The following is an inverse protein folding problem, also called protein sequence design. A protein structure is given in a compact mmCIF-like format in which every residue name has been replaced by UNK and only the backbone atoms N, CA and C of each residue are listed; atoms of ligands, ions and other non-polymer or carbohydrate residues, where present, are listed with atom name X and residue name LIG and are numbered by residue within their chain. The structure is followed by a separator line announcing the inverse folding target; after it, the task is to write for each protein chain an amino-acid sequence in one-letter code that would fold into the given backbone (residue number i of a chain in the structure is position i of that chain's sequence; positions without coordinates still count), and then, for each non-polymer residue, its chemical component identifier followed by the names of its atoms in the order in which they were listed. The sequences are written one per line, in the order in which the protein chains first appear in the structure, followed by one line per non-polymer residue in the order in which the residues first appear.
data_IF_097788358581
#
_entry.id   IF_097788358581
#
_cell.length_a   1.000
_cell.length_b   1.000
_cell.length_c   1.000
_cell.angle_alpha   90.00
_cell.angle_beta   90.00
_cell.angle_gamma   90.00
#
_symmetry.space_group_name_H-M   'P 1'
#
loop_
_entity.id
_entity.type
_entity.pdbx_description
1 polymer ?
#
# COMPACT_ATOMS: atom_id res chain seq x y z
N UNK A 1 3.74 2.68 3.18
CA UNK A 1 4.34 3.71 2.61
C UNK A 1 4.44 1.84 0.90
N UNK A 2 4.27 2.78 -0.16
CA UNK A 2 4.69 1.78 -0.76
C UNK A 2 6.10 2.30 -1.44
N UNK A 3 7.08 1.17 -1.96
CA UNK A 3 8.38 1.26 -2.22
C UNK A 3 8.81 0.25 -3.54
N UNK A 4 9.71 0.76 -4.31
CA UNK A 4 10.17 0.32 -5.74
C UNK A 4 11.65 0.56 -5.35
N UNK A 5 12.36 -1.11 -5.67
CA UNK A 5 14.14 -0.71 -5.40
C UNK A 5 14.32 -0.42 -6.94
N UNK A 6 15.03 0.66 -6.73
CA UNK A 6 16.15 0.87 -8.10
C UNK A 6 17.19 0.15 -8.42
N UNK A 7 17.92 -0.43 -7.18
CA UNK A 7 19.16 -0.52 -6.91
C UNK A 7 20.11 0.41 -6.67
N UNK A 8 21.05 0.58 -6.91
CA UNK A 8 21.99 1.16 -6.75
C UNK A 8 22.00 2.77 -7.26
N UNK A 9 20.91 2.85 -7.93
CA UNK A 9 20.61 4.17 -9.04
C UNK A 9 19.59 4.43 -8.36
N UNK A 10 20.38 6.24 -7.89
CA UNK A 10 19.66 7.17 -7.36
C UNK A 10 18.33 7.81 -8.18
N UNK A 11 17.19 7.31 -8.35
CA UNK A 11 16.14 7.72 -9.60
C UNK A 11 15.81 9.12 -9.07
N UNK A 12 15.64 10.26 -9.70
CA UNK A 12 15.10 11.42 -9.39
C UNK A 12 13.62 11.51 -9.67
N UNK A 13 12.61 11.40 -8.71
CA UNK A 13 11.20 11.53 -9.44
C UNK A 13 10.41 13.05 -9.88
N UNK A 14 10.09 12.70 -10.80
CA UNK A 14 9.07 13.82 -11.12
C UNK A 14 7.73 13.99 -11.49
N UNK A 15 6.67 12.73 -10.90
CA UNK A 15 5.72 11.92 -10.82
C UNK A 15 5.15 12.25 -9.08
N UNK A 16 6.06 12.87 -8.27
CA UNK A 16 5.77 13.51 -6.95
C UNK A 16 5.98 12.19 -6.06
N UNK A 17 6.73 11.16 -6.48
CA UNK A 17 7.53 10.32 -5.24
C UNK A 17 8.75 10.77 -4.45
N UNK A 18 9.08 10.00 -3.73
CA UNK A 18 10.39 10.50 -3.05
C UNK A 18 11.43 9.27 -2.95
N UNK A 19 12.72 9.82 -3.58
CA UNK A 19 13.46 8.44 -3.41
C UNK A 19 14.20 8.90 -2.39
N UNK A 20 14.28 7.38 -1.62
CA UNK A 20 15.15 7.43 -0.06
C UNK A 20 16.10 6.19 -0.34
N UNK A 21 17.17 6.30 0.60
CA UNK A 21 17.58 5.01 1.31
C UNK A 21 17.16 3.74 1.33
N UNK A 22 17.47 2.45 0.56
CA UNK A 22 16.60 1.06 1.40
C UNK A 22 17.43 0.52 2.25
N UNK A 23 19.31 0.57 2.04
CA UNK A 23 19.77 -0.30 2.45
C UNK A 23 21.49 0.15 2.10
N UNK A 24 22.15 0.45 3.36
CA UNK A 24 24.00 0.18 3.20
C UNK A 24 24.35 -0.80 3.43
N UNK A 25 24.99 -1.55 2.60
CA UNK A 25 26.25 -2.83 3.17
C UNK A 25 27.35 -2.66 2.52
N UNK A 26 28.86 -3.32 2.96
CA UNK A 26 29.97 -3.30 2.68
C UNK A 26 30.17 -2.30 1.59
N UNK A 27 30.18 -0.38 1.52
CA UNK A 27 30.12 0.30 1.01
C UNK A 27 29.12 0.43 -0.33
N UNK A 28 28.36 -0.15 -0.43
CA UNK A 28 27.25 -0.36 -1.45
C UNK A 28 25.84 0.24 -1.04
N UNK A 29 25.08 1.17 -1.49
CA UNK A 29 24.25 1.51 -1.11
C UNK A 29 22.83 1.29 -2.18
N UNK A 30 21.86 1.24 -1.78
CA UNK A 30 20.92 0.73 -2.44
C UNK A 30 19.63 1.53 -2.56
N UNK A 31 18.89 1.93 -3.84
CA UNK A 31 17.78 3.23 -3.44
C UNK A 31 16.24 2.23 -3.17
N UNK A 32 15.39 3.22 -2.95
CA UNK A 32 14.17 3.34 -3.72
C UNK A 32 13.25 4.07 -4.06
N UNK A 33 12.57 4.42 -4.48
CA UNK A 33 11.15 5.13 -5.24
C UNK A 33 10.14 4.90 -3.95
N UNK A 34 9.82 5.72 -3.28
CA UNK A 34 9.02 5.74 -2.28
C UNK A 34 7.44 7.02 -2.48
N UNK A 35 6.20 5.96 -2.41
CA UNK A 35 5.11 6.75 -2.21
C UNK A 35 4.72 6.28 -0.81
N UNK A 36 4.62 7.38 -0.24
CA UNK A 36 3.59 7.18 0.97
C UNK A 36 2.09 7.27 0.82
N UNK A 37 1.10 6.84 1.29
CA UNK A 37 -0.28 7.35 1.17
C UNK A 37 -1.03 7.24 2.47
N UNK A 38 -1.47 8.36 3.46
CA UNK A 38 -1.76 8.80 4.76
C UNK A 38 -3.02 7.82 4.82
N UNK A 39 -3.79 7.64 3.83
CA UNK A 39 -5.01 6.57 4.70
C UNK A 39 -5.09 5.11 4.26
N UNK A 40 -5.02 4.74 4.79
CA UNK A 40 -4.98 2.96 4.34
C UNK A 40 -5.87 2.01 5.83
N UNK A 41 -4.92 1.88 6.66
CA UNK A 41 -5.89 1.09 8.25
C UNK A 41 -6.81 2.11 8.71
N UNK A 42 -6.16 3.61 8.83
CA UNK A 42 -6.47 4.67 9.23
C UNK A 42 -8.11 4.86 8.81
N UNK A 43 -8.75 4.51 7.13
CA UNK A 43 -9.95 4.92 6.98
C UNK A 43 -10.81 3.92 7.55
N UNK A 44 -10.37 2.76 7.79
CA UNK A 44 -11.10 1.45 8.56
C UNK A 44 -11.21 1.92 10.14
N UNK A 45 -10.11 2.47 10.61
CA UNK A 45 -10.35 3.34 11.80
C UNK A 45 -11.90 4.18 12.07
N UNK A 46 -11.42 5.26 11.06
CA UNK A 46 -12.40 6.49 10.32
C UNK A 46 -13.91 5.55 10.64
N UNK A 47 -13.97 4.45 9.70
CA UNK A 47 -15.29 3.83 9.69
C UNK A 47 -15.71 3.36 10.96
N UNK A 48 -15.21 2.56 11.69
CA UNK A 48 -15.42 2.10 12.89
C UNK A 48 -15.72 3.02 13.98
N UNK A 49 -14.70 4.13 14.36
CA UNK A 49 -14.77 4.83 15.33
C UNK A 49 -15.59 6.48 15.55
N UNK A 50 -15.40 6.75 14.59
CA UNK A 50 -16.24 8.07 13.92
C UNK A 50 -17.72 7.78 13.24
N UNK A 51 -18.06 7.20 12.30
CA UNK A 51 -18.89 6.47 11.80
C UNK A 51 -19.80 5.55 12.27
N UNK A 52 -18.95 4.79 13.07
CA UNK A 52 -19.53 3.50 13.74
C UNK A 52 -20.68 2.57 12.35
N UNK A 53 -19.71 2.61 11.51
CA UNK A 53 -20.40 1.76 10.51
C UNK A 53 -20.21 0.24 10.28
N UNK A 54 -19.05 0.08 11.17
CA UNK A 54 -18.27 -1.64 11.08
C UNK A 54 -17.78 -1.66 12.77
N UNK A 55 -17.62 -2.55 13.68
CA UNK A 55 -17.51 -3.25 14.90
C UNK A 55 -15.61 -3.30 14.73
N UNK A 56 -15.52 -3.71 13.50
CA UNK A 56 -14.12 -4.23 13.38
C UNK A 56 -13.53 -3.99 11.84
N UNK A 57 -12.16 -4.26 11.43
CA UNK A 57 -11.78 -4.26 9.96
C UNK A 57 -12.38 -5.39 9.38
N UNK A 58 -12.31 -6.10 9.94
CA UNK A 58 -12.47 -7.78 9.75
C UNK A 58 -13.87 -7.63 9.08
N UNK A 59 -15.05 -7.17 9.45
CA UNK A 59 -16.01 -6.99 8.69
C UNK A 59 -15.79 -6.71 7.24
N UNK A 60 -14.77 -5.10 7.02
CA UNK A 60 -14.75 -4.56 6.22
C UNK A 60 -15.41 -5.54 4.62
N UNK A 61 -14.88 -6.62 4.68
CA UNK A 61 -14.83 -7.58 3.21
C UNK A 61 -16.19 -7.97 3.50
N UNK A 62 -17.10 -8.47 3.87
CA UNK A 62 -18.40 -8.51 4.01
C UNK A 62 -19.38 -7.66 3.46
N UNK A 63 -18.96 -6.67 3.95
CA UNK A 63 -19.70 -5.38 3.65
C UNK A 63 -19.26 -4.69 1.77
N UNK A 64 -18.47 -4.73 1.55
CA UNK A 64 -17.87 -4.74 0.30
C UNK A 64 -18.49 -5.77 -0.51
N UNK A 65 -18.07 -6.91 -0.37
CA UNK A 65 -18.77 -8.39 -0.84
C UNK A 65 -20.58 -7.55 -1.37
N UNK A 66 -21.16 -7.23 -0.15
CA UNK A 66 -22.90 -7.70 -0.27
C UNK A 66 -23.05 -6.06 -1.02
N UNK A 67 -22.10 -4.95 -1.46
CA UNK A 67 -22.70 -3.81 -1.54
C UNK A 67 -23.14 -4.15 -3.03
N UNK A 68 -24.15 -2.71 -3.28
CA UNK A 68 -24.68 -3.10 -4.63
C UNK A 68 -23.49 -2.57 -5.95
N UNK A 69 -23.52 -3.45 -6.75
CA UNK A 69 -22.63 -3.57 -7.88
C UNK A 69 -22.27 -2.47 -8.72
N UNK A 70 -23.93 -1.47 -8.87
CA UNK A 70 -24.29 -0.86 -9.45
C UNK A 70 -24.07 0.80 -8.91
N UNK A 71 -23.79 0.66 -7.54
CA UNK A 71 -23.66 2.10 -6.92
C UNK A 71 -21.98 2.40 -7.48
N UNK A 72 -21.97 3.80 -7.33
CA UNK A 72 -20.87 4.36 -8.13
C UNK A 72 -20.46 5.44 -7.28
N UNK A 73 -20.63 5.54 -5.74
CA UNK A 73 -19.93 5.86 -4.31
C UNK A 73 -18.66 5.43 -4.14
N UNK A 74 -18.30 7.33 -4.29
CA UNK A 74 -16.42 6.94 -4.47
C UNK A 74 -16.11 7.41 -3.04
N UNK A 75 -15.12 7.35 -2.19
CA UNK A 75 -14.22 8.13 -1.01
C UNK A 75 -13.01 8.59 -1.47
N UNK A 76 -12.61 9.75 -1.45
CA UNK A 76 -11.32 10.57 -1.51
C UNK A 76 -11.18 10.82 -0.18
N UNK A 77 -10.16 10.06 1.22
CA UNK A 77 -9.63 9.98 1.77
C UNK A 77 -8.59 10.96 2.69
N UNK A 78 -8.53 12.18 2.02
CA UNK A 78 -8.38 13.45 1.86
C UNK A 78 -8.27 14.08 3.21
N UNK A 79 -8.06 13.24 4.75
CA UNK A 79 -8.92 13.78 6.06
C UNK A 79 -7.65 15.03 6.47
N UNK A 80 -6.34 14.41 6.37
CA UNK A 80 -5.68 15.45 6.33
C UNK A 80 -4.78 16.26 5.36
N UNK A 81 -5.59 16.04 4.20
CA UNK A 81 -4.67 16.17 2.51
C UNK A 81 -4.26 14.67 1.95
N UNK A 82 -3.75 15.00 1.16
CA UNK A 82 -2.91 13.70 -0.13
C UNK A 82 -1.83 14.07 -0.22
N UNK A 83 -0.91 13.04 0.34
CA UNK A 83 0.00 12.81 0.16
C UNK A 83 0.53 12.29 -0.99
N UNK A 84 1.62 11.68 -1.68
CA UNK A 84 2.62 11.36 -2.91
C UNK A 84 1.25 10.39 -3.77
N UNK A 85 1.26 10.62 -4.78
CA UNK A 85 1.76 11.34 -5.81
C UNK A 85 1.53 12.91 -5.50
N UNK A 86 -0.01 13.62 -5.02
CA UNK A 86 -0.24 14.72 -5.18
C UNK A 86 -0.02 15.91 -4.59
N UNK A 87 0.50 15.27 -3.22
CA UNK A 87 1.24 16.83 -2.31
C UNK A 87 0.40 17.41 -2.14
N UNK A 88 -1.14 17.46 -2.08
CA UNK A 88 -1.98 18.55 -1.49
C UNK A 88 -2.23 18.54 -0.14
N UNK A 89 -1.52 19.13 0.70
CA UNK A 89 -2.50 19.98 2.23
C UNK A 89 -3.67 20.30 2.25
N UNK A 90 -4.14 20.89 1.21
CA UNK A 90 -5.57 21.63 1.03
C UNK A 90 -6.74 20.98 0.68
N UNK A 91 -6.21 19.99 0.17
CA UNK A 91 -7.92 18.85 -0.30
C UNK A 91 -8.17 18.15 1.13
N UNK A 92 -9.48 17.81 1.28
CA UNK A 92 -10.50 17.62 2.01
C UNK A 92 -10.89 16.17 1.68
N UNK A 93 -11.04 15.58 2.72
CA UNK A 93 -11.66 13.86 1.85
C UNK A 93 -13.32 14.31 1.71
N UNK A 94 -13.85 13.52 1.03
CA UNK A 94 -15.16 13.44 0.58
C UNK A 94 -15.72 12.15 -0.30
N UNK A 95 -17.00 12.00 0.10
CA UNK A 95 -17.72 10.69 -0.74
C UNK A 95 -18.10 11.74 -1.73
N UNK A 96 -17.87 10.93 -2.72
CA UNK A 96 -18.95 11.44 -4.16
C UNK A 96 -19.88 10.46 -4.43
N UNK A 97 -20.77 10.61 -5.46
CA UNK A 97 -21.57 9.97 -6.04
C UNK A 97 -22.77 9.22 -5.24
N UNK A 98 -22.87 9.47 -4.25
CA UNK A 98 -24.63 9.08 -3.26
C UNK A 98 -25.58 9.20 -4.01
N UNK A 99 -25.89 7.94 -3.95
CA UNK A 99 -27.70 8.53 -4.33
C UNK A 99 -28.24 7.60 -2.83
N UNK A 100 -30.09 7.94 -3.54
CA UNK A 100 -30.89 7.58 -1.76
C UNK A 100 -30.39 6.07 -1.78
N UNK A 101 -30.14 5.01 -2.34
CA UNK A 101 -29.94 4.27 -1.92
C UNK A 101 -28.55 3.05 -1.75
N UNK A 102 -27.71 4.63 -1.72
CA UNK A 102 -26.47 4.24 -1.25
C UNK A 102 -26.64 3.94 0.21
N UNK A 103 -25.44 2.62 0.64
CA UNK A 103 -26.27 2.60 2.39
C UNK A 103 -24.69 2.49 3.08
N UNK A 104 -24.74 1.76 3.73
CA UNK A 104 -23.59 1.22 4.38
C UNK A 104 -22.36 0.27 3.56
N UNK A 105 -23.40 -0.80 2.79
CA UNK A 105 -22.18 -1.34 2.32
C UNK A 105 -21.62 -0.73 1.31
N UNK A 106 -22.15 0.61 0.47
CA UNK A 106 -21.36 1.11 -0.77
C UNK A 106 -20.30 1.99 0.06
N UNK A 107 -20.57 2.86 1.18
CA UNK A 107 -19.83 3.02 1.56
C UNK A 107 -18.62 2.60 2.60
N UNK A 108 -18.79 1.01 3.05
CA UNK A 108 -17.70 0.23 3.62
C UNK A 108 -16.57 -0.36 1.96
N UNK A 109 -17.43 -0.32 1.06
CA UNK A 109 -16.71 -0.43 -0.29
C UNK A 109 -15.67 0.52 -0.77
N UNK A 110 -16.64 1.71 -1.00
CA UNK A 110 -15.67 2.76 -1.65
C UNK A 110 -14.45 3.40 -0.42
N UNK A 111 -14.68 2.90 0.69
CA UNK A 111 -13.43 3.21 1.28
C UNK A 111 -12.03 2.34 1.20
N UNK A 112 -12.68 0.58 1.23
CA UNK A 112 -11.60 -0.02 0.46
C UNK A 112 -11.09 0.00 -0.94
N UNK A 113 -11.89 0.52 -1.60
CA UNK A 113 -11.50 0.94 -3.09
C UNK A 113 -10.81 1.94 -3.08
N UNK A 114 -10.81 2.89 -2.41
CA UNK A 114 -9.56 4.05 -1.82
C UNK A 114 -8.66 3.84 -1.99
N UNK A 115 -8.21 2.78 -0.69
CA UNK A 115 -6.93 2.19 -0.68
C UNK A 115 -6.33 1.57 -2.15
N UNK A 116 -6.94 0.64 -2.75
CA UNK A 116 -5.91 0.10 -3.79
C UNK A 116 -6.48 1.73 -4.99
N UNK A 117 -6.82 2.46 -4.95
CA UNK A 117 -6.88 3.33 -6.26
C UNK A 117 -5.66 4.66 -5.93
N UNK A 118 -5.57 4.81 -4.27
CA UNK A 118 -4.13 5.09 -4.09
C UNK A 118 -2.88 4.37 -4.02
N UNK A 119 -3.01 3.30 -4.09
CA UNK A 119 -1.94 2.31 -4.25
C UNK A 119 -1.42 2.62 -5.63
N UNK A 120 -2.71 2.36 -6.58
CA UNK A 120 -2.60 2.48 -8.40
C UNK A 120 -2.02 3.92 -8.85
N UNK A 121 -2.20 4.88 -7.84
CA UNK A 121 -1.42 6.17 -8.65
C UNK A 121 -0.30 6.33 -8.23
N UNK A 122 0.55 5.96 -7.13
CA UNK A 122 1.50 5.57 -6.83
C UNK A 122 2.25 4.61 -7.80
N UNK A 123 2.14 3.60 -7.80
CA UNK A 123 2.58 2.69 -8.67
C UNK A 123 2.96 2.89 -10.39
N UNK A 124 1.72 3.51 -10.76
CA UNK A 124 1.54 3.99 -11.78
C UNK A 124 2.87 5.17 -12.17
N UNK A 125 3.16 6.21 -10.79
CA UNK A 125 4.16 7.20 -11.05
C UNK A 125 5.63 6.92 -10.99
N UNK A 126 5.61 5.03 -10.09
CA UNK A 126 6.84 4.74 -10.05
C UNK A 126 7.24 4.20 -11.23
N UNK A 127 6.54 3.55 -12.17
CA UNK A 127 6.81 2.98 -13.61
C UNK A 127 7.18 4.04 -14.15
N UNK A 128 6.40 4.97 -14.20
CA UNK A 128 6.91 6.13 -15.19
C UNK A 128 8.13 7.44 -14.60
N UNK A 129 8.87 7.12 -13.74
CA UNK A 129 10.00 7.55 -13.04
C UNK A 129 10.64 6.75 -13.30
N UNK A 130 10.88 5.72 -12.82
CA UNK A 130 11.79 4.20 -13.06
C UNK A 130 12.15 4.27 -14.36
N UNK A 131 11.40 4.38 -14.89
CA UNK A 131 11.10 2.85 -16.76
C UNK A 131 11.40 1.08 -16.27
N UNK A 132 10.46 0.93 -15.00
CA UNK A 132 10.71 -0.40 -14.61
C UNK A 132 9.65 -0.74 -14.78
N UNK A 133 9.15 -2.12 -15.37
CA UNK A 133 8.21 -2.82 -15.62
C UNK A 133 7.49 -3.32 -14.24
N UNK A 134 6.84 -3.07 -13.47
CA UNK A 134 6.65 -3.70 -11.89
C UNK A 134 5.99 -5.32 -12.84
N UNK A 135 6.22 -5.73 -11.90
CA UNK A 135 6.33 -7.67 -12.15
C UNK A 135 4.62 -8.20 -11.20
N UNK A 136 5.05 -7.76 -9.81
CA UNK A 136 4.58 -8.21 -8.90
C UNK A 136 4.65 -7.18 -8.02
N UNK A 137 3.14 -7.40 -6.63
CA UNK A 137 3.43 -6.65 -5.66
C UNK A 137 3.36 -7.30 -4.73
N UNK A 138 4.51 -6.87 -3.75
CA UNK A 138 4.51 -7.39 -2.24
C UNK A 138 3.71 -6.92 -1.27
N UNK A 139 2.96 -7.22 -0.40
CA UNK A 139 2.24 -6.53 0.65
C UNK A 139 2.45 -7.36 1.97
N UNK A 140 2.43 -6.27 3.01
CA UNK A 140 2.72 -7.32 4.44
C UNK A 140 1.43 -6.39 5.03
N UNK A 141 1.53 -6.75 6.60
CA UNK A 141 0.11 -6.17 7.42
C UNK A 141 -0.82 -6.34 7.41
N UNK A 142 -1.41 -5.89 8.39
CA UNK A 142 -3.20 -6.03 8.53
C UNK A 142 -4.29 -6.20 7.36
N UNK A 143 -4.39 -5.07 6.43
CA UNK A 143 -4.63 -4.77 5.54
C UNK A 143 -4.69 -5.92 4.69
N UNK A 144 -3.97 -6.84 4.62
CA UNK A 144 -3.70 -8.00 3.97
C UNK A 144 -4.81 -9.26 3.75
N UNK A 145 -5.42 -9.18 5.26
CA UNK A 145 -5.94 -10.57 5.20
C UNK A 145 -7.23 -9.89 4.95
N UNK A 146 -7.83 -8.81 4.29
CA UNK A 146 -8.80 -8.51 3.49
C UNK A 146 -8.46 -9.28 1.92
N UNK A 147 -9.27 -10.14 1.58
CA UNK A 147 -9.45 -10.81 0.34
C UNK A 147 -10.25 -10.16 -0.76
N UNK A 148 -10.74 -9.34 -0.36
CA UNK A 148 -11.72 -8.30 -1.41
C UNK A 148 -10.80 -6.71 -1.89
N UNK A 149 -9.74 -6.40 -0.81
CA UNK A 149 -9.00 -5.62 -0.98
C UNK A 149 -7.63 -6.15 -1.75
N UNK A 150 -7.28 -7.44 -1.36
CA UNK A 150 -6.18 -7.87 -1.98
C UNK A 150 -6.88 -8.33 -3.82
N UNK A 151 -7.70 -8.81 -4.16
CA UNK A 151 -8.18 -9.27 -5.40
C UNK A 151 -8.76 -8.22 -5.84
N UNK A 152 -8.71 -6.42 -5.54
CA UNK A 152 -9.14 -5.22 -5.98
C UNK A 152 -7.62 -4.80 -6.59
N UNK A 153 -7.20 -4.75 -5.66
CA UNK A 153 -5.77 -4.52 -5.72
C UNK A 153 -5.12 -5.25 -7.57
N UNK A 154 -4.97 -6.51 -7.22
CA UNK A 154 -4.57 -7.30 -8.27
C UNK A 154 -5.45 -7.04 -9.73
N UNK A 155 -6.89 -6.64 -9.31
CA UNK A 155 -7.63 -6.44 -10.85
C UNK A 155 -7.51 -5.23 -11.47
N UNK A 156 -6.95 -4.51 -10.14
CA UNK A 156 -6.98 -2.97 -10.92
C UNK A 156 -5.16 -2.48 -11.16
N UNK A 157 -4.39 -3.11 -10.79
CA UNK A 157 -3.01 -3.07 -11.29
C UNK A 157 -2.32 -3.65 -12.28
N UNK A 158 -2.91 -5.08 -12.50
CA UNK A 158 -2.84 -6.21 -13.29
C UNK A 158 -1.39 -6.84 -13.18
N UNK A 159 -1.12 -7.10 -11.90
CA UNK A 159 -0.10 -7.49 -11.20
C UNK A 159 -0.52 -8.58 -10.04
N UNK A 160 0.24 -9.56 -10.07
CA UNK A 160 0.17 -10.79 -9.22
C UNK A 160 0.51 -9.92 -8.12
N UNK A 161 -0.18 -10.23 -6.54
CA UNK A 161 -0.33 -9.62 -5.55
C UNK A 161 -0.12 -10.78 -4.51
N UNK A 162 1.58 -10.99 -3.98
CA UNK A 162 2.51 -11.78 -3.21
C UNK A 162 1.93 -11.02 -1.93
N UNK A 163 1.20 -12.04 -0.76
CA UNK A 163 1.12 -11.70 0.34
C UNK A 163 2.37 -12.29 1.24
N UNK A 164 3.16 -11.51 2.23
CA UNK A 164 4.12 -11.85 2.85
C UNK A 164 3.96 -13.23 4.13
N UNK A 165 4.21 -14.05 4.24
CA UNK A 165 3.97 -15.23 5.25
C UNK A 165 4.22 -14.22 6.65
N UNK A 166 5.10 -13.44 6.93
CA UNK A 166 5.41 -12.46 8.09
C UNK A 166 4.53 -11.54 8.18
N UNK A 167 3.97 -11.29 9.03
CA UNK A 167 3.41 -9.62 9.27
C UNK A 167 4.53 -8.76 9.39
N UNK A 168 5.27 -8.95 9.81
CA UNK A 168 6.30 -7.88 10.74
C UNK A 168 8.02 -7.98 10.03
N UNK A 169 7.56 -7.69 8.36
CA UNK A 169 8.77 -7.35 7.49
C UNK A 169 9.57 -6.41 7.99
N UNK A 170 9.61 -5.25 8.57
CA UNK A 170 10.30 -4.49 8.84
C UNK A 170 11.37 -4.36 10.04
N UNK A 171 10.67 -5.47 10.85
CA UNK A 171 11.32 -6.18 12.35
C UNK A 171 12.57 -7.02 11.88
N UNK A 172 12.01 -8.07 11.04
CA UNK A 172 12.73 -9.29 9.91
C UNK A 172 13.76 -8.80 9.71
N UNK A 173 13.78 -7.51 8.40
CA UNK A 173 14.67 -6.77 8.03
C UNK A 173 15.81 -6.04 9.03
N UNK A 174 15.51 -5.31 9.96
CA UNK A 174 16.41 -5.09 10.97
C UNK A 174 17.55 -5.99 11.52
N UNK A 175 16.66 -7.27 12.02
CA UNK A 175 17.29 -8.44 12.40
C UNK A 175 18.33 -8.75 12.26
N UNK A 176 17.57 -9.09 10.59
CA UNK A 176 18.51 -9.37 9.54
C UNK A 176 19.90 -8.55 9.44
N UNK A 177 19.67 -7.33 9.27
CA UNK A 177 21.13 -6.63 9.56
C UNK A 177 21.82 -6.24 10.45
N UNK A 178 21.78 -6.82 11.51
CA UNK A 178 21.64 -6.73 12.93
C UNK A 178 22.83 -7.84 12.83
N UNK A 179 22.30 -9.04 12.56
CA UNK A 179 22.70 -10.17 12.64
C UNK A 179 24.17 -10.44 11.64
N UNK A 180 23.95 -9.42 10.58
CA UNK A 180 24.90 -9.71 9.87
C UNK A 180 26.27 -8.85 9.94
N UNK A 181 26.04 -7.80 10.52
CA UNK A 181 26.59 -6.78 11.40
C UNK A 181 27.34 -6.97 12.22
N UNK A 182 27.03 -8.42 13.35
CA UNK A 182 27.17 -8.86 14.22
C UNK A 182 28.10 -10.47 13.74
N UNK A 183 28.27 -11.06 12.69
CA UNK A 183 28.32 -11.42 12.69
C UNK A 183 28.31 -13.33 12.56
N UNK A 184 26.98 -13.33 13.14
CA UNK A 184 25.70 -14.59 13.19
C UNK A 184 25.30 -14.86 11.65
N UNK A 185 24.72 -13.94 10.75
CA UNK A 185 24.21 -14.35 9.97
C UNK A 185 25.14 -14.28 8.17
N UNK A 186 25.11 -14.50 7.40
CA UNK A 186 26.11 -14.29 5.94
C UNK A 186 24.58 -13.82 4.96
N UNK A 187 25.36 -12.90 4.51
CA UNK A 187 24.66 -12.20 3.58
C UNK A 187 24.24 -13.42 2.25
N UNK A 188 24.92 -13.64 1.89
CA UNK A 188 24.61 -14.87 0.47
C UNK A 188 23.29 -16.02 0.99
N UNK A 189 23.43 -15.93 2.67
CA UNK A 189 22.12 -17.14 2.92
C UNK A 189 20.61 -16.39 2.86
N UNK A 190 20.64 -14.82 3.46
CA UNK A 190 19.61 -14.22 3.22
C UNK A 190 19.28 -13.57 1.82
N UNK A 191 19.58 -13.55 0.62
CA UNK A 191 20.10 -13.16 -0.37
C UNK A 191 19.73 -14.25 -1.62
N UNK A 192 19.89 -15.63 -1.27
CA UNK A 192 19.59 -16.78 -2.31
C UNK A 192 17.54 -16.69 -2.08
N UNK A 193 17.47 -17.70 -3.68
CA UNK A 193 16.57 -17.70 -3.47
C UNK A 193 15.18 -18.39 -2.81
N UNK A 194 16.36 -19.76 -1.86
CA UNK A 194 15.20 -20.54 -0.75
C UNK A 194 15.32 -19.76 0.19
N UNK A 195 15.83 -18.47 0.64
CA UNK A 195 15.10 -17.53 1.68
C UNK A 195 14.55 -16.64 1.76
N UNK A 196 13.78 -16.55 -0.25
CA UNK A 196 12.40 -15.91 -0.59
C UNK A 196 10.98 -16.63 0.21
N UNK A 197 10.92 -17.59 0.90
CA UNK A 197 9.73 -17.89 1.01
C UNK A 197 8.38 -17.59 1.89
#
# INVERSE_FOLDING_TARGET
SIMMNTGMECVSSSHGLVTSLAWGLDGQVNYVLEGNINYTGAVMTWLKDELHLISSPAESEAFAKAANPVDKTVLIPAFSGLSAPYWSDTAKAVIYGMTRTTGKNEIVRAALESIALQIQAVLEAMEKDSSICIKELRVDGGPTRNSYLMQLQSDLSKLDVAVAGIEELSAMGAAYMAGIGAGILNQSELFSEEGRT
#
